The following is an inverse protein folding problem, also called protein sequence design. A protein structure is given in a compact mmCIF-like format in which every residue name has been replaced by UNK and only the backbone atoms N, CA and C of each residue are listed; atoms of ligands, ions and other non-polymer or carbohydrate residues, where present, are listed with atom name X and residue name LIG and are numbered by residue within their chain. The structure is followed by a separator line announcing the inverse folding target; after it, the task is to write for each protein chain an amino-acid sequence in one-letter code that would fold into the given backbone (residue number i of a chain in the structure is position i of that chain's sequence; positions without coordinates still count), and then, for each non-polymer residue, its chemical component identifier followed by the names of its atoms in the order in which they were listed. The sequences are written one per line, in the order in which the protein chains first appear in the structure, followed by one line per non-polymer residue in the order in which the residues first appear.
data_IF_639130940533
#
_entry.id   IF_639130940533
#
_cell.length_a   1.000
_cell.length_b   1.000
_cell.length_c   1.000
_cell.angle_alpha   90.00
_cell.angle_beta   90.00
_cell.angle_gamma   90.00
#
_symmetry.space_group_name_H-M   'P 1'
#
loop_
_entity.id
_entity.type
_entity.pdbx_description
1 polymer ?
#
# COMPACT_ATOMS: atom_id res chain seq x y z
N UNK A 1 26.08 8.63 -5.06
CA UNK A 1 24.64 9.62 -5.34
C UNK A 1 24.68 9.49 -3.84
N UNK A 2 23.83 10.43 -2.92
CA UNK A 2 22.93 10.40 -2.05
C UNK A 2 21.53 9.81 -2.21
N UNK A 3 20.87 9.08 -2.08
CA UNK A 3 19.89 8.39 -1.62
C UNK A 3 18.48 9.09 -0.89
N UNK A 4 18.26 10.10 -0.97
CA UNK A 4 17.78 10.60 0.40
C UNK A 4 16.17 10.22 0.70
N UNK A 5 15.84 9.65 -0.03
CA UNK A 5 14.44 8.57 0.16
C UNK A 5 14.29 7.24 0.00
N UNK A 6 15.52 6.78 0.32
CA UNK A 6 16.00 5.64 0.54
C UNK A 6 15.26 4.61 -0.56
N UNK A 7 15.39 4.89 -1.45
CA UNK A 7 14.71 3.81 -2.78
C UNK A 7 15.55 2.87 -3.48
N UNK A 8 16.48 2.70 -3.22
CA UNK A 8 17.60 1.69 -3.32
C UNK A 8 17.85 0.95 -1.97
N UNK A 9 17.02 1.09 -0.87
CA UNK A 9 17.35 0.92 0.88
C UNK A 9 16.50 -0.36 0.61
N UNK A 10 16.79 -1.78 0.88
CA UNK A 10 16.17 -2.83 1.08
C UNK A 10 14.88 -2.38 2.27
N UNK A 11 13.51 -2.44 1.72
CA UNK A 11 12.55 -2.11 2.83
C UNK A 11 11.12 -2.55 2.47
N UNK A 12 10.98 -3.01 1.51
CA UNK A 12 9.55 -3.94 0.99
C UNK A 12 9.90 -5.10 0.87
N UNK A 13 8.90 -5.95 1.52
CA UNK A 13 9.46 -7.53 1.92
C UNK A 13 8.82 -7.46 0.82
N UNK A 14 9.32 -9.46 0.35
CA UNK A 14 9.30 -9.99 -0.83
C UNK A 14 7.71 -10.65 -1.00
N UNK A 15 7.09 -10.59 0.02
CA UNK A 15 5.77 -10.81 0.09
C UNK A 15 4.47 -10.25 -0.87
N UNK A 16 5.13 -8.48 -1.11
CA UNK A 16 4.33 -8.53 -2.05
C UNK A 16 4.55 -8.48 -3.14
N UNK A 17 5.93 -8.95 -3.62
CA UNK A 17 6.38 -9.29 -5.22
C UNK A 17 5.86 -11.00 -5.30
N UNK A 18 5.31 -11.74 -4.26
CA UNK A 18 5.01 -13.03 -4.60
C UNK A 18 3.39 -13.15 -4.62
N UNK A 19 2.94 -11.94 -4.09
CA UNK A 19 1.29 -11.78 -4.52
C UNK A 19 1.22 -10.90 -6.14
N UNK A 20 2.09 -10.12 -6.36
CA UNK A 20 2.10 -9.74 -7.79
C UNK A 20 2.42 -10.40 -8.78
N UNK A 21 3.35 -11.76 -8.33
CA UNK A 21 3.96 -13.13 -9.36
C UNK A 21 2.57 -13.57 -9.27
N UNK A 22 1.61 -13.81 -8.13
CA UNK A 22 0.61 -14.73 -8.18
C UNK A 22 -0.30 -14.50 -8.93
N UNK A 23 -0.39 -13.49 -9.12
CA UNK A 23 -1.79 -12.58 -9.81
C UNK A 23 -1.45 -12.66 -11.54
N UNK A 24 0.60 -12.03 -12.03
CA UNK A 24 0.41 -12.48 -13.16
C UNK A 24 0.82 -13.31 -13.89
N UNK A 25 0.77 -14.56 -13.04
CA UNK A 25 0.65 -15.96 -13.55
C UNK A 25 -0.78 -16.44 -14.11
N UNK A 26 -2.03 -15.73 -14.09
CA UNK A 26 -3.07 -15.83 -13.94
C UNK A 26 -3.61 -15.18 -15.61
N UNK A 27 -2.57 -14.17 -15.92
CA UNK A 27 -2.71 -13.92 -17.22
C UNK A 27 -1.24 -14.43 -17.77
N UNK A 28 -1.19 -15.72 -17.49
CA UNK A 28 -0.29 -16.93 -18.37
C UNK A 28 1.45 -16.09 -18.03
N UNK A 29 1.82 -15.27 -17.28
CA UNK A 29 2.77 -14.73 -17.57
C UNK A 29 3.92 -15.60 -16.69
N UNK A 30 5.00 -15.98 -17.29
CA UNK A 30 5.77 -16.56 -16.26
C UNK A 30 6.64 -15.85 -15.45
N UNK A 31 7.16 -16.35 -14.40
CA UNK A 31 7.94 -15.61 -13.37
C UNK A 31 9.40 -14.71 -14.09
N UNK A 32 10.01 -15.49 -15.15
CA UNK A 32 11.29 -15.26 -15.58
C UNK A 32 11.08 -13.86 -16.31
N UNK A 33 9.80 -13.68 -17.19
CA UNK A 33 9.35 -12.40 -18.30
C UNK A 33 9.00 -11.07 -17.18
N UNK A 34 8.18 -11.88 -15.43
CA UNK A 34 8.16 -11.17 -15.23
C UNK A 34 9.53 -9.87 -14.11
N UNK A 35 10.25 -10.81 -14.28
CA UNK A 35 11.70 -10.38 -13.07
C UNK A 35 12.76 -9.73 -14.31
N UNK A 36 12.75 -9.63 -15.52
CA UNK A 36 13.18 -8.98 -16.48
C UNK A 36 13.50 -7.86 -16.17
N UNK A 37 15.14 -7.34 -16.60
CA UNK A 37 14.91 -6.16 -16.13
C UNK A 37 15.36 -5.67 -14.38
N UNK A 38 14.56 -6.91 -13.63
CA UNK A 38 14.45 -6.10 -12.38
C UNK A 38 15.15 -6.20 -11.29
N UNK A 39 16.43 -6.57 -11.51
CA UNK A 39 17.63 -6.73 -11.17
C UNK A 39 17.65 -7.67 -9.53
N UNK A 40 16.15 -8.87 -10.10
CA UNK A 40 16.03 -9.64 -8.88
C UNK A 40 15.66 -11.53 -9.98
N UNK A 41 16.05 -12.39 -8.81
CA UNK A 41 16.10 -13.72 -9.58
C UNK A 41 15.33 -14.31 -8.67
N UNK A 42 15.45 -16.09 -8.84
CA UNK A 42 14.41 -16.64 -8.60
C UNK A 42 14.36 -17.17 -7.20
N UNK A 43 15.85 -17.24 -6.78
CA UNK A 43 16.23 -17.19 -5.58
C UNK A 43 16.17 -16.24 -4.48
N UNK A 44 15.92 -14.67 -4.93
CA UNK A 44 15.32 -14.14 -3.91
C UNK A 44 13.74 -14.28 -3.39
N UNK A 45 13.53 -14.99 -4.22
CA UNK A 45 11.89 -15.64 -3.65
C UNK A 45 11.80 -16.76 -2.93
N UNK A 46 12.90 -17.48 -2.67
CA UNK A 46 12.92 -18.62 -1.75
C UNK A 46 13.05 -18.15 -0.48
N UNK A 47 13.96 -16.80 -0.31
CA UNK A 47 13.68 -16.75 1.44
C UNK A 47 12.80 -15.89 1.97
N UNK A 48 12.01 -16.45 2.56
CA UNK A 48 10.75 -15.47 2.94
C UNK A 48 11.13 -14.39 3.72
N UNK A 49 11.71 -13.84 4.47
CA UNK A 49 12.34 -12.76 5.29
C UNK A 49 13.04 -11.63 4.34
N UNK A 50 13.46 -12.13 2.76
CA UNK A 50 13.97 -11.25 1.80
C UNK A 50 13.37 -10.16 1.66
N UNK A 51 14.32 -8.77 1.51
CA UNK A 51 13.44 -7.61 1.05
C UNK A 51 14.08 -6.99 -0.17
N UNK A 52 13.05 -6.18 -0.84
CA UNK A 52 13.37 -5.42 -2.19
C UNK A 52 13.59 -3.95 -2.02
N UNK A 53 14.01 -3.22 -2.48
CA UNK A 53 13.95 -1.76 -2.61
C UNK A 53 12.81 -1.52 -3.40
N UNK A 54 12.54 -0.10 -3.52
CA UNK A 54 11.51 0.74 -3.84
C UNK A 54 11.60 0.77 -5.12
N UNK A 55 13.19 0.57 -5.75
CA UNK A 55 13.22 0.63 -7.46
C UNK A 55 12.94 -0.91 -8.00
N UNK A 56 13.28 -2.08 -7.76
CA UNK A 56 13.28 -2.94 -8.08
C UNK A 56 11.49 -3.85 -7.73
N UNK A 57 10.87 -2.91 -6.71
CA UNK A 57 9.77 -3.35 -6.81
C UNK A 57 8.82 -2.48 -8.27
N UNK A 58 9.45 -1.19 -8.37
CA UNK A 58 9.05 -0.24 -9.20
C UNK A 58 8.97 -0.72 -11.11
N UNK A 59 10.36 -1.61 -11.05
CA UNK A 59 10.68 -2.38 -12.31
C UNK A 59 9.30 -3.58 -12.92
N UNK A 60 9.05 -4.39 -11.11
CA UNK A 60 7.85 -5.17 -11.26
C UNK A 60 7.16 -5.05 -11.55
N UNK A 61 6.10 -3.95 -11.12
CA UNK A 61 4.76 -3.20 -11.13
C UNK A 61 4.91 -3.02 -12.66
N UNK A 62 6.13 -2.26 -13.69
CA UNK A 62 5.90 -1.90 -14.68
C UNK A 62 5.88 -3.03 -15.82
N UNK A 63 6.95 -4.42 -15.62
CA UNK A 63 7.04 -5.58 -16.04
C UNK A 63 5.31 -6.27 -16.32
N UNK A 64 4.71 -6.10 -14.77
CA UNK A 64 3.16 -6.68 -14.51
C UNK A 64 2.14 -5.60 -15.83
N UNK A 65 2.49 -4.52 -15.36
CA UNK A 65 1.10 -3.59 -16.15
C UNK A 65 1.04 -3.38 -18.03
N UNK A 66 2.63 -3.71 -18.36
CA UNK A 66 2.79 -4.36 -19.55
C UNK A 66 2.73 -5.61 -19.87
N UNK A 67 3.16 -6.21 -19.31
CA UNK A 67 2.88 -7.94 -19.67
C UNK A 67 1.52 -8.34 -19.58
N UNK A 68 0.16 -7.96 -18.59
CA UNK A 68 -0.75 -8.05 -18.38
C UNK A 68 -1.66 -7.44 -19.54
N UNK A 69 -1.16 -6.28 -20.15
CA UNK A 69 -1.89 -5.10 -20.40
C UNK A 69 -3.22 -4.51 -19.64
N UNK A 70 -3.04 -4.79 -18.22
CA UNK A 70 -4.23 -4.44 -17.72
C UNK A 70 -3.74 -3.68 -17.00
N UNK A 71 -4.47 -2.42 -17.32
CA UNK A 71 -3.88 -0.70 -16.77
C UNK A 71 -4.09 -0.53 -15.55
N UNK A 72 -5.56 -1.40 -14.92
CA UNK A 72 -5.94 -1.45 -13.65
C UNK A 72 -5.99 -2.23 -12.79
N UNK A 73 -4.37 -3.11 -13.00
CA UNK A 73 -3.90 -4.02 -12.15
C UNK A 73 -4.07 -3.72 -10.46
N UNK A 74 -3.95 -1.94 -10.16
CA UNK A 74 -3.67 -2.32 -8.84
C UNK A 74 -4.85 -2.33 -8.12
N UNK A 75 -5.94 -2.33 -9.07
CA UNK A 75 -6.93 -2.83 -7.86
C UNK A 75 -7.46 -4.46 -7.67
N UNK A 76 -7.39 -5.09 -8.79
CA UNK A 76 -6.80 -6.45 -8.45
C UNK A 76 -5.84 -6.84 -7.53
N UNK A 77 -4.63 -6.07 -7.27
CA UNK A 77 -3.42 -6.28 -6.90
C UNK A 77 -4.09 -5.51 -5.16
N UNK A 78 -5.00 -4.89 -4.83
CA UNK A 78 -5.31 -4.12 -3.74
C UNK A 78 -6.43 -5.47 -3.25
N UNK A 79 -7.34 -5.53 -3.98
CA UNK A 79 -8.40 -6.67 -3.21
C UNK A 79 -7.57 -7.48 -2.57
N UNK A 80 -6.61 -8.21 -3.28
CA UNK A 80 -5.91 -9.97 -3.32
C UNK A 80 -4.61 -9.36 -2.08
N UNK A 81 -4.56 -8.40 -1.36
CA UNK A 81 -3.54 -8.29 -0.47
C UNK A 81 -3.83 -8.90 0.98
N UNK A 82 -3.17 -9.81 1.08
CA UNK A 82 -3.51 -10.35 2.16
C UNK A 82 -3.10 -9.03 3.26
N UNK A 83 -3.48 -9.12 4.45
CA UNK A 83 -3.29 -8.59 6.00
C UNK A 83 -1.91 -9.01 6.54
N UNK A 84 -2.05 -10.46 6.44
CA UNK A 84 -0.83 -11.02 6.92
C UNK A 84 0.45 -10.81 6.18
N UNK A 85 0.53 -10.06 5.23
CA UNK A 85 1.62 -9.59 4.48
C UNK A 85 2.34 -8.45 4.98
N UNK A 86 1.03 -7.84 5.51
CA UNK A 86 1.77 -6.43 6.38
C UNK A 86 2.31 -6.83 8.09
N UNK A 87 2.67 -8.79 8.22
CA UNK A 87 3.24 -8.32 9.42
C UNK A 87 2.32 -7.95 10.47
N UNK A 88 3.21 -7.49 11.28
CA UNK A 88 2.46 -7.16 12.87
C UNK A 88 1.17 -5.88 12.67
N UNK A 89 1.56 -5.21 11.69
CA UNK A 89 0.35 -4.06 11.22
C UNK A 89 -1.04 -4.72 10.91
N UNK A 90 -0.55 -5.61 10.20
CA UNK A 90 -1.49 -6.49 8.95
C UNK A 90 -2.64 -7.28 10.44
N UNK A 91 -2.23 -8.13 11.63
CA UNK A 91 -2.74 -8.36 12.74
C UNK A 91 -3.11 -7.66 13.84
N UNK A 92 -2.28 -5.99 13.67
CA UNK A 92 -3.27 -5.18 14.64
C UNK A 92 -4.59 -4.61 13.93
N UNK A 93 -4.40 -4.61 12.57
CA UNK A 93 -5.78 -4.33 11.87
C UNK A 93 -6.74 -5.20 12.18
N UNK A 94 -6.44 -6.70 11.82
CA UNK A 94 -7.39 -7.75 11.77
C UNK A 94 -7.87 -7.89 13.78
N UNK A 95 -6.96 -7.36 14.17
CA UNK A 95 -7.63 -7.63 15.31
C UNK A 95 -8.30 -6.35 16.11
N UNK A 96 -8.24 -5.45 15.58
CA UNK A 96 -8.46 -3.62 16.08
C UNK A 96 -10.13 -3.95 16.44
N UNK A 97 -10.59 -3.38 16.82
CA UNK A 97 -11.94 -3.51 18.20
C UNK A 97 -12.75 -3.02 17.29
N UNK A 98 -12.80 -1.81 16.32
CA UNK A 98 -13.69 -1.11 15.12
C UNK A 98 -12.64 -0.18 14.49
N UNK A 99 -13.51 0.22 13.18
CA UNK A 99 -12.89 0.81 12.31
C UNK A 99 -12.36 2.31 12.54
N UNK A 100 -12.72 3.00 13.58
CA UNK A 100 -11.87 3.95 14.33
C UNK A 100 -10.67 3.69 14.47
N UNK A 101 -10.51 2.95 15.22
CA UNK A 101 -9.18 1.98 16.11
C UNK A 101 -8.36 1.84 14.54
N UNK A 102 -9.11 0.81 13.69
CA UNK A 102 -7.69 0.53 12.36
C UNK A 102 -7.59 1.70 11.74
N UNK A 103 -8.26 3.11 11.05
CA UNK A 103 -8.08 4.35 10.90
C UNK A 103 -6.81 4.81 11.90
N UNK A 104 -6.89 5.09 13.36
CA UNK A 104 -6.22 5.43 14.18
C UNK A 104 -4.75 4.61 13.84
N UNK A 105 -4.31 3.31 13.85
CA UNK A 105 -3.53 2.06 12.84
C UNK A 105 -2.77 2.50 12.14
N UNK A 106 -3.63 2.99 11.02
CA UNK A 106 -3.55 3.23 9.92
C UNK A 106 -2.26 4.73 9.78
N UNK A 107 -3.30 5.39 10.64
CA UNK A 107 -2.35 7.15 10.36
C UNK A 107 -1.20 7.09 11.03
N UNK A 108 -1.17 5.99 12.13
CA UNK A 108 0.26 6.13 12.96
C UNK A 108 1.51 5.00 12.12
N UNK A 109 1.09 4.02 11.81
CA UNK A 109 2.13 3.08 11.65
C UNK A 109 2.14 2.85 9.95
N UNK A 110 1.30 3.06 8.95
CA UNK A 110 1.29 3.03 7.78
C UNK A 110 3.25 3.47 6.55
N UNK A 111 3.31 4.48 7.78
CA UNK A 111 4.96 4.82 6.86
C UNK A 111 5.95 3.56 7.07
N UNK A 112 5.76 3.04 7.90
CA UNK A 112 6.35 1.32 8.42
C UNK A 112 6.10 0.79 6.97
N UNK A 113 5.24 1.07 5.69
CA UNK A 113 4.70 0.28 4.51
C UNK A 113 5.80 1.24 3.26
N UNK A 114 5.42 2.51 3.42
CA UNK A 114 5.70 3.19 2.49
C UNK A 114 6.17 4.98 3.15
N UNK A 115 7.48 4.89 3.21
CA UNK A 115 8.28 5.69 3.83
C UNK A 115 7.52 7.03 3.27
N UNK A 116 7.46 7.97 3.98
CA UNK A 116 6.36 9.43 3.83
C UNK A 116 5.05 9.40 3.38
N UNK A 117 4.68 8.32 3.07
CA UNK A 117 3.10 8.34 3.05
C UNK A 117 2.14 8.08 4.45
N UNK A 118 1.58 9.20 4.81
CA UNK A 118 1.03 8.96 5.88
C UNK A 118 -0.87 9.31 5.06
N UNK A 119 -1.59 8.53 5.38
CA UNK A 119 -3.02 8.64 4.96
C UNK A 119 -3.55 9.61 6.28
N UNK A 120 -4.34 10.17 6.10
CA UNK A 120 -5.26 11.23 6.53
C UNK A 120 -6.59 10.47 6.86
N UNK A 121 -7.52 10.92 7.91
CA UNK A 121 -8.81 10.88 7.92
C UNK A 121 -9.40 11.77 9.20
N UNK A 122 -10.93 11.87 8.86
CA UNK A 122 -11.31 12.71 9.47
C UNK A 122 -12.68 12.41 8.65
N UNK A 123 -13.93 13.02 9.92
CA UNK A 123 -15.25 12.75 9.81
C UNK A 123 -16.24 14.17 9.48
N UNK A 124 -17.81 14.05 9.22
CA UNK A 124 -18.07 15.16 9.25
C UNK A 124 -19.74 14.20 10.30
N UNK A 125 -20.82 14.92 9.70
CA UNK A 125 -22.10 14.47 11.21
C UNK A 125 -22.55 13.27 9.70
N UNK A 126 -22.30 12.51 8.54
CA UNK A 126 -22.50 11.39 8.01
C UNK A 126 -22.14 10.25 7.59
N UNK A 127 -20.51 11.19 7.35
CA UNK A 127 -19.28 10.40 6.76
C UNK A 127 -18.12 10.60 7.31
N UNK A 128 -17.60 9.18 7.45
CA UNK A 128 -15.73 9.44 7.48
C UNK A 128 -15.51 9.52 6.15
N UNK A 129 -14.36 10.25 6.27
CA UNK A 129 -13.06 10.83 4.49
C UNK A 129 -11.89 10.46 5.23
N UNK A 130 -11.14 8.98 4.20
CA UNK A 130 -10.36 8.63 4.02
C UNK A 130 -9.44 9.31 2.87
N UNK A 131 -8.12 10.04 3.38
CA UNK A 131 -7.63 10.63 1.99
C UNK A 131 -6.09 9.99 2.10
N UNK A 132 -5.65 10.06 0.28
CA UNK A 132 -4.19 9.95 0.52
C UNK A 132 -3.71 10.59 -0.90
N UNK A 133 -3.03 11.71 0.10
CA UNK A 133 -2.38 12.84 -0.72
C UNK A 133 -1.23 12.77 -1.46
N UNK A 134 -0.53 11.76 -0.96
CA UNK A 134 1.21 11.19 -1.08
C UNK A 134 1.26 11.28 -2.51
N UNK A 135 2.40 11.62 -3.32
CA UNK A 135 2.75 11.52 -4.72
C UNK A 135 3.91 10.30 -4.09
N UNK A 136 3.87 9.37 -5.74
CA UNK A 136 4.52 8.03 -5.74
C UNK A 136 5.83 8.20 -5.29
N UNK A 137 6.38 7.26 -4.41
CA UNK A 137 8.13 7.50 -4.30
C UNK A 137 9.01 7.89 -5.26
N UNK A 138 8.76 6.84 -6.56
CA UNK A 138 9.54 6.15 -7.70
C UNK A 138 8.96 7.28 -9.11
N UNK A 139 9.80 7.62 -9.26
CA UNK A 139 9.58 7.92 -10.79
C UNK A 139 10.53 7.27 -11.83
N UNK A 140 9.50 6.55 -12.69
CA UNK A 140 10.04 5.87 -13.61
C UNK A 140 10.24 5.49 -15.20
N UNK A 141 11.13 5.50 -16.02
CA UNK A 141 10.89 6.02 -17.13
C UNK A 141 10.49 7.31 -17.44
N UNK A 142 9.50 7.53 -18.54
CA UNK A 142 8.40 8.55 -19.00
C UNK A 142 8.04 9.16 -18.20
N UNK A 143 7.18 10.44 -18.73
CA UNK A 143 6.03 10.85 -17.90
C UNK A 143 4.57 9.59 -17.65
N UNK A 144 4.78 9.30 -18.34
CA UNK A 144 3.37 8.36 -18.24
C UNK A 144 3.59 7.27 -17.75
N UNK A 145 4.72 6.35 -17.68
CA UNK A 145 4.68 5.62 -16.71
C UNK A 145 5.05 5.57 -15.62
N UNK A 146 5.54 6.91 -15.11
CA UNK A 146 5.50 7.36 -13.64
C UNK A 146 3.95 7.60 -13.38
N UNK A 147 3.52 8.02 -14.13
CA UNK A 147 1.66 8.10 -13.63
C UNK A 147 1.38 6.52 -13.62
N UNK A 148 1.92 6.00 -14.43
CA UNK A 148 0.69 4.37 -14.40
C UNK A 148 1.58 4.09 -13.31
N UNK A 149 2.33 4.03 -12.60
CA UNK A 149 2.72 3.77 -11.40
C UNK A 149 2.24 4.01 -10.29
N UNK A 150 2.31 5.70 -9.70
CA UNK A 150 1.67 6.16 -9.31
C UNK A 150 -0.21 5.84 -8.95
N UNK A 151 -0.88 5.18 -10.42
CA UNK A 151 -1.93 4.81 -10.39
C UNK A 151 -2.30 3.62 -10.11
N UNK A 152 -0.89 2.63 -10.26
CA UNK A 152 -1.05 1.33 -9.53
C UNK A 152 -0.96 1.37 -7.97
N UNK A 153 -0.07 2.39 -7.13
CA UNK A 153 -0.09 1.99 -6.09
C UNK A 153 -1.49 2.75 -5.40
N UNK A 154 -2.02 4.06 -6.23
CA UNK A 154 -3.23 4.85 -4.75
C UNK A 154 -3.88 3.84 -5.61
N UNK A 155 -4.59 3.00 -6.46
CA UNK A 155 -5.39 2.04 -7.04
C UNK A 155 -5.26 0.48 -5.59
N UNK A 156 -4.05 0.11 -5.59
CA UNK A 156 -3.96 -0.40 -4.28
C UNK A 156 -3.98 -0.58 -3.13
N UNK A 157 -3.59 0.98 -3.00
CA UNK A 157 -4.11 1.13 -1.35
C UNK A 157 -5.47 1.38 -1.29
N UNK A 158 -6.40 2.29 -2.40
CA UNK A 158 -7.95 2.28 -2.37
C UNK A 158 -8.36 1.16 -1.97
N UNK A 159 -8.52 0.02 -3.02
CA UNK A 159 -9.08 -1.12 -2.91
C UNK A 159 -8.42 -2.13 -1.70
N UNK A 160 -6.86 -2.24 -1.25
CA UNK A 160 -6.77 -2.96 -0.12
C UNK A 160 -7.01 -2.09 1.23
N UNK A 161 -7.73 -0.91 1.21
CA UNK A 161 -8.30 -0.05 2.32
C UNK A 161 -9.75 -0.72 1.83
N UNK A 162 -10.55 -1.30 1.00
CA UNK A 162 -11.98 -1.59 0.81
C UNK A 162 -11.58 -3.26 1.42
N UNK A 163 -10.67 -3.43 0.87
CA UNK A 163 -10.68 -4.93 1.14
C UNK A 163 -10.87 -4.94 2.87
N UNK A 164 -10.00 -4.36 3.52
CA UNK A 164 -9.49 -4.19 4.55
C UNK A 164 -11.39 -3.77 5.27
N UNK A 165 -11.66 -2.91 5.29
CA UNK A 165 -13.32 -2.25 5.58
C UNK A 165 -14.11 -3.88 5.62
N UNK A 166 -14.10 -3.95 4.52
CA UNK A 166 -14.68 -4.99 4.36
C UNK A 166 -15.17 -6.22 5.31
N UNK A 167 -13.72 -6.61 5.58
CA UNK A 167 -13.61 -7.73 6.44
C UNK A 167 -14.01 -6.84 7.41
N UNK A 168 -14.00 -5.40 8.24
CA UNK A 168 -13.69 -5.38 9.77
C UNK A 168 -15.61 -4.58 9.57
N UNK A 169 -16.14 -4.80 8.60
CA UNK A 169 -17.64 -4.71 8.90
C UNK A 169 -18.52 -6.13 8.56
N UNK A 170 -18.28 -6.65 7.55
CA UNK A 170 -18.99 -7.60 7.21
C UNK A 170 -20.16 -7.76 6.48
N UNK A 171 -21.06 -7.24 7.26
CA UNK A 171 -22.78 -7.27 6.89
C UNK A 171 -23.20 -6.06 6.85
N UNK A 172 -24.07 -5.80 5.79
CA UNK A 172 -25.04 -4.65 4.96
C UNK A 172 -24.16 -3.41 4.54
N UNK A 173 -23.18 -3.71 3.85
CA UNK A 173 -22.24 -2.72 3.34
C UNK A 173 -23.02 -1.65 2.70
N UNK A 174 -23.16 -0.33 2.90
CA UNK A 174 -23.56 0.80 1.59
C UNK A 174 -22.08 0.89 0.87
N UNK A 175 -22.43 1.22 -0.26
CA UNK A 175 -21.48 1.60 -0.97
C UNK A 175 -20.42 2.82 -0.30
N UNK A 176 -19.28 2.00 -0.91
CA UNK A 176 -18.14 3.25 -0.53
C UNK A 176 -18.35 3.89 -1.60
N UNK A 177 -18.00 4.91 -1.76
CA UNK A 177 -17.76 6.13 -2.78
C UNK A 177 -15.53 6.05 -2.74
N UNK A 178 -15.24 5.77 -4.09
CA UNK A 178 -13.33 6.13 -4.17
C UNK A 178 -13.45 7.30 -4.87
N UNK A 179 -13.04 8.49 -4.64
CA UNK A 179 -12.50 9.80 -5.31
C UNK A 179 -11.04 10.13 -5.65
N UNK A 180 -11.06 10.09 -7.02
CA UNK A 180 -9.90 9.94 -8.06
C UNK A 180 -9.33 10.74 -8.65
N UNK A 181 -8.39 11.25 -8.59
CA UNK A 181 -8.35 12.59 -9.03
C UNK A 181 -7.03 12.84 -10.15
N UNK A 182 -7.62 11.55 -11.17
CA UNK A 182 -7.56 11.19 -12.52
C UNK A 182 -8.61 11.35 -13.24
N UNK A 183 -8.45 11.79 -15.10
CA UNK A 183 -9.68 11.55 -15.71
C UNK A 183 -10.21 10.42 -15.66
N UNK A 184 -11.66 10.34 -16.14
CA UNK A 184 -12.38 8.43 -15.77
C UNK A 184 -11.71 8.23 -17.55
N UNK A 185 -11.41 6.73 -17.30
CA UNK A 185 -10.61 5.95 -18.83
C UNK A 185 -11.99 5.16 -18.44
N UNK A 186 -12.10 4.27 -20.64
CA UNK A 186 -12.94 3.39 -20.22
C UNK A 186 -11.85 1.81 -19.84
N UNK A 187 -10.64 2.00 -19.17
CA UNK A 187 -10.32 0.71 -18.69
C UNK A 187 -11.13 0.42 -16.94
N UNK A 188 -11.68 1.28 -16.67
CA UNK A 188 -12.91 1.47 -15.69
C UNK A 188 -13.86 0.72 -15.76
N UNK A 189 -14.30 0.47 -16.69
CA UNK A 189 -15.55 0.00 -16.85
C UNK A 189 -15.88 -1.31 -17.24
N UNK A 190 -14.37 -2.34 -16.61
CA UNK A 190 -14.02 -3.60 -16.40
C UNK A 190 -14.60 -4.14 -14.85
N UNK A 191 -14.34 -2.64 -14.02
CA UNK A 191 -14.13 -2.92 -12.52
C UNK A 191 -15.87 -3.06 -11.87
N UNK A 192 -16.40 -4.08 -12.00
CA UNK A 192 -17.67 -3.90 -11.58
C UNK A 192 -17.57 -4.72 -9.84
N UNK A 193 -18.01 -3.40 -9.00
CA UNK A 193 -17.96 -4.14 -7.65
C UNK A 193 -19.02 -3.07 -7.45
N UNK A 194 -20.66 -4.16 -6.83
CA UNK A 194 -21.32 -3.64 -6.61
C UNK A 194 -21.66 -2.44 -5.08
N UNK A 195 -20.87 -2.35 -4.51
CA UNK A 195 -20.34 -1.68 -3.22
C UNK A 195 -19.63 -0.77 -3.52
N UNK A 196 -18.83 -0.67 -4.52
CA UNK A 196 -17.97 0.91 -5.21
C UNK A 196 -18.59 1.47 -6.12
N UNK A 197 -18.64 2.87 -5.58
CA UNK A 197 -18.53 4.05 -6.67
C UNK A 197 -17.79 4.89 -7.10
N UNK A 198 -17.41 5.10 -8.11
CA UNK A 198 -15.82 5.64 -8.13
C UNK A 198 -16.33 7.07 -8.77
N UNK A 199 -15.58 7.98 -8.26
CA UNK A 199 -15.49 9.87 -8.69
C UNK A 199 -14.48 10.25 -8.93
N UNK A 200 -14.35 10.28 -10.65
CA UNK A 200 -13.25 11.09 -10.96
C UNK A 200 -12.81 12.56 -10.98
N UNK A 201 -11.90 12.74 -11.48
CA UNK A 201 -11.86 14.67 -11.16
C UNK A 201 -11.77 14.70 -9.94
N UNK A 202 -11.61 14.61 -8.87
CA UNK A 202 -11.56 15.25 -7.77
C UNK A 202 -10.04 15.88 -7.21
N UNK A 203 -10.21 16.36 -6.06
CA UNK A 203 -9.16 16.98 -5.84
C UNK A 203 -7.90 16.27 -5.24
N UNK A 204 -8.43 15.53 -4.38
CA UNK A 204 -7.73 14.08 -3.71
C UNK A 204 -8.17 12.70 -4.09
N UNK A 205 -7.00 12.08 -3.87
CA UNK A 205 -7.52 10.53 -4.10
C UNK A 205 -8.03 10.01 -2.50
N UNK A 206 -9.34 9.04 -2.59
CA UNK A 206 -9.75 9.15 -1.00
C UNK A 206 -10.72 7.57 -1.25
N UNK A 207 -11.81 7.05 0.02
CA UNK A 207 -12.75 6.95 0.40
C UNK A 207 -13.33 7.56 1.18
N UNK A 208 -14.72 7.48 0.97
CA UNK A 208 -16.25 7.91 1.88
C UNK A 208 -16.47 6.55 2.13
N UNK A 209 -17.25 7.17 3.21
CA UNK A 209 -18.07 6.18 4.02
C UNK A 209 -19.00 6.24 5.12
N UNK A 210 -19.99 5.99 5.25
CA UNK A 210 -21.34 5.98 6.29
C UNK A 210 -20.69 6.30 7.64
N UNK A 211 -20.38 7.54 8.08
CA UNK A 211 -20.00 7.32 9.89
C UNK A 211 -20.59 6.50 10.94
N UNK A 212 -21.70 5.96 10.38
CA UNK A 212 -22.12 4.55 11.22
C UNK A 212 -20.79 3.82 11.41
N UNK A 213 -20.79 3.39 10.44
CA UNK A 213 -19.21 2.20 10.30
C UNK A 213 -17.77 2.40 11.20
N UNK A 214 -17.83 3.84 11.66
CA UNK A 214 -16.87 4.26 12.56
C UNK A 214 -16.52 3.58 13.84
N UNK A 215 -18.00 3.16 14.77
CA UNK A 215 -17.78 2.50 15.78
C UNK A 215 -18.36 0.97 15.35
N UNK A 216 -18.16 0.58 14.02
CA UNK A 216 -18.99 -0.68 14.24
C UNK A 216 -17.77 -1.79 14.46
N UNK A 217 -18.66 -2.81 15.03
CA UNK A 217 -17.40 -3.50 16.30
C UNK A 217 -17.14 -4.38 15.11
N UNK A 218 -15.65 -4.54 14.92
CA UNK A 218 -14.95 -5.38 14.18
C UNK A 218 -15.11 -6.98 15.10
N UNK A 219 -16.04 -8.14 14.37
CA UNK A 219 -16.36 -9.64 14.53
C UNK A 219 -14.80 -10.02 14.94
N UNK A 220 -13.99 -10.03 14.49
CA UNK A 220 -12.61 -10.34 14.89
C UNK A 220 -11.52 -9.49 15.70
N UNK A 221 -12.56 -8.48 16.33
CA UNK A 221 -11.72 -8.32 17.51
C UNK A 221 -11.35 -9.07 18.43
N UNK A 222 -10.11 -8.82 19.20
CA UNK A 222 -9.36 -9.54 20.05
C UNK A 222 -8.66 -8.37 20.99
N UNK A 223 -8.79 -7.82 21.67
CA UNK A 223 -8.55 -6.73 23.03
C UNK A 223 -6.43 -7.48 23.15
N UNK A 224 -6.64 -8.62 23.36
CA UNK A 224 -5.02 -8.97 24.26
C UNK A 224 -4.53 -9.40 22.22
N UNK A 225 -4.81 -9.73 21.75
CA UNK A 225 -4.23 -10.02 20.34
C UNK A 225 -3.68 -8.36 19.55
N UNK A 226 -4.66 -7.57 19.70
CA UNK A 226 -4.61 -6.43 19.44
C UNK A 226 -2.93 -5.49 20.16
N UNK A 227 -3.08 -5.41 21.90
CA UNK A 227 -1.98 -5.25 22.29
C UNK A 227 -1.01 -5.84 22.00
N UNK A 228 -1.04 -7.23 21.83
CA UNK A 228 0.95 -7.90 21.15
C UNK A 228 1.25 -7.38 19.80
N UNK A 229 -0.49 -7.22 18.81
CA UNK A 229 0.78 -6.68 17.46
C UNK A 229 0.51 -5.39 17.53
N UNK A 230 0.52 -4.09 18.47
CA UNK A 230 0.80 -3.11 18.73
C UNK A 230 2.08 -2.98 19.36
N UNK A 231 2.87 -3.73 20.12
CA UNK A 231 4.16 -3.46 20.50
C UNK A 231 4.81 -3.92 19.55
N UNK A 232 4.72 -4.68 18.74
CA UNK A 232 5.25 -5.15 17.36
C UNK A 232 5.44 -4.11 16.50
N UNK A 233 4.17 -3.66 16.08
CA UNK A 233 4.08 -2.11 15.27
C UNK A 233 5.01 -0.95 15.83
N UNK A 234 5.11 -0.48 17.51
CA UNK A 234 5.93 0.07 17.73
C UNK A 234 7.43 -0.28 17.74
N UNK A 235 7.92 -1.68 17.79
CA UNK A 235 9.10 -1.71 17.39
C UNK A 235 9.36 -1.56 16.10
N UNK A 236 8.55 -2.17 15.29
CA UNK A 236 8.66 -1.58 13.65
C UNK A 236 9.30 -0.38 13.50
N UNK A 237 8.52 0.92 14.19
CA UNK A 237 8.41 2.37 13.80
C UNK A 237 9.65 2.74 14.14
N UNK A 238 10.19 2.30 15.76
CA UNK A 238 11.15 2.57 15.93
C UNK A 238 12.75 1.89 15.16
N UNK A 239 12.38 1.17 14.53
CA UNK A 239 13.44 0.69 14.03
C UNK A 239 13.88 1.78 12.80
N UNK A 240 12.62 2.37 11.67
CA UNK A 240 12.98 2.50 11.22
C UNK A 240 13.25 4.28 11.34
N UNK A 241 12.93 4.88 12.65
CA UNK A 241 13.32 6.17 13.15
C UNK A 241 14.74 6.06 13.63
N UNK A 242 15.01 4.63 13.80
CA UNK A 242 17.08 5.03 14.34
C UNK A 242 17.40 4.65 12.95
N UNK A 243 16.75 3.74 11.70
CA UNK A 243 17.72 3.68 10.73
C UNK A 243 18.36 5.31 10.37
N UNK A 244 16.66 5.74 10.34
CA UNK A 244 16.83 6.73 9.17
C UNK A 244 17.71 7.98 9.83
N UNK A 245 17.86 8.18 11.67
CA UNK A 245 18.67 9.02 12.07
C UNK A 245 20.30 8.28 12.37
N UNK A 246 20.30 7.28 11.85
CA UNK A 246 21.99 6.91 11.77
C UNK A 246 22.47 7.09 10.75
N UNK A 247 21.43 6.76 9.55
CA UNK A 247 21.76 7.54 7.97
C UNK A 247 22.06 8.53 7.89
N UNK A 248 21.75 9.76 8.39
CA UNK A 248 21.46 11.09 8.63
C UNK A 248 23.23 11.70 9.43
N UNK A 249 23.22 10.53 10.29
CA UNK A 249 24.53 11.04 11.05
C UNK A 249 25.60 10.30 10.51
N UNK A 250 25.28 9.57 9.45
CA UNK A 250 26.44 9.09 8.50
C UNK A 250 26.84 10.02 7.20
N UNK A 251 25.85 10.98 6.98
CA UNK A 251 25.55 12.01 5.85
C UNK A 251 26.35 13.24 6.30
N UNK A 252 26.18 13.40 7.39
CA UNK A 252 26.61 14.65 7.96
C UNK A 252 28.21 14.67 8.40
N UNK A 253 28.65 13.28 8.86
CA UNK A 253 30.09 13.05 9.19
C UNK A 253 31.08 12.86 8.02
N UNK A 254 30.10 12.05 6.50
CA UNK A 254 31.13 12.24 5.34
C UNK A 254 31.15 13.72 4.82
N UNK A 255 30.19 14.35 4.70
CA UNK A 255 29.84 15.87 4.30
C UNK A 255 31.15 16.62 5.29
N UNK A 256 31.56 16.60 6.74
CA UNK A 256 32.67 17.44 7.76
C UNK A 256 33.62 16.98 6.88
N UNK A 257 33.90 15.59 6.79
CA UNK A 257 35.15 15.26 6.31
C UNK A 257 35.63 15.49 5.04
N UNK A 258 34.69 16.43 4.07
CA UNK A 258 35.08 16.82 2.68
C UNK A 258 35.44 18.00 2.76
N UNK A 259 35.23 18.93 4.09
CA UNK A 259 35.70 20.22 4.18
C UNK A 259 37.05 20.50 5.35
#
# INVERSE_FOLDING_TARGET
MQDPFGLFNKSISISYAHLLLEITQEYGISTTQLLENTDLSLTDFQQHDAQINPHQWSKLVVNALNLTGNRRLGIQYGYRLRLTAHGALGFAFLSSMDVETALNLCQKFFCTRIQSFMPTWTTDENFIYIYLDDVHPVKLGDIEQSQQLRTFLIESLLFGGIHLLEILIQENLETFEIFLDWNESSDYQSVKNNNVKLHFNSKRNGIRLPIKYLKNRNPHGDLIAYQQALQYCEKDKARIVKDATHDLQKSIRSELLYI
#
